data_IF_360230090219
#
_entry.id   IF_360230090219
#
_cell.length_a   1.000
_cell.length_b   1.000
_cell.length_c   1.000
_cell.angle_alpha   90.00
_cell.angle_beta   90.00
_cell.angle_gamma   90.00
#
_symmetry.space_group_name_H-M   'P 1'
#
loop_
_entity.id
_entity.type
_entity.pdbx_description
1 polymer ?
#
# COMPACT_ATOMS: atom_id res chain seq x y z
N UNK A 1 2.66 1.11 10.85
CA UNK A 1 2.38 0.06 10.10
C UNK A 1 3.62 -0.30 8.85
N UNK A 2 3.27 -0.82 8.59
CA UNK A 2 4.71 -1.18 7.09
C UNK A 2 4.12 -2.02 5.99
N UNK A 3 4.06 -1.70 4.63
CA UNK A 3 3.53 -1.78 3.36
C UNK A 3 4.54 -3.26 3.10
N UNK A 4 4.28 -4.13 2.98
CA UNK A 4 4.61 -5.09 2.13
C UNK A 4 5.10 -4.64 0.56
N UNK A 5 6.20 -4.37 0.41
CA UNK A 5 6.23 -4.34 -1.09
C UNK A 5 7.25 -5.53 -1.88
N UNK A 6 6.94 -5.67 -3.11
CA UNK A 6 7.62 -7.20 -3.43
C UNK A 6 8.21 -6.15 -4.84
N UNK A 7 9.73 -6.04 -4.91
CA UNK A 7 10.42 -6.06 -6.38
C UNK A 7 11.26 -6.88 -6.46
N UNK A 8 11.59 -6.93 -7.87
CA UNK A 8 12.80 -8.17 -8.27
C UNK A 8 13.08 -9.21 -7.21
N UNK A 9 12.26 -9.96 -6.96
CA UNK A 9 12.20 -11.13 -6.38
C UNK A 9 12.85 -11.11 -5.19
N UNK A 10 12.30 -9.91 -4.33
CA UNK A 10 12.81 -9.76 -2.83
C UNK A 10 11.44 -8.98 -2.18
N UNK A 11 10.82 -9.17 -0.96
CA UNK A 11 9.86 -8.28 -0.34
C UNK A 11 10.78 -7.66 0.99
N UNK A 12 9.89 -6.65 0.66
CA UNK A 12 10.54 -5.24 1.62
C UNK A 12 9.77 -4.37 2.67
N UNK A 13 10.26 -4.52 3.76
CA UNK A 13 8.95 -2.92 4.30
C UNK A 13 9.26 -2.01 4.89
N UNK A 14 8.29 -1.46 3.97
CA UNK A 14 8.28 0.28 4.17
C UNK A 14 7.46 0.98 5.39
N UNK A 15 8.17 1.73 5.77
CA UNK A 15 7.12 2.40 6.84
C UNK A 15 6.11 3.32 6.45
N UNK A 16 4.92 2.90 7.02
CA UNK A 16 3.95 4.06 6.51
C UNK A 16 4.70 5.76 7.36
N UNK A 17 4.88 6.52 6.54
CA UNK A 17 5.34 8.20 7.09
C UNK A 17 3.99 9.09 7.14
N UNK A 18 4.17 9.88 8.00
CA UNK A 18 2.74 10.69 8.12
C UNK A 18 2.62 11.35 6.49
N UNK A 19 4.01 12.15 6.24
CA UNK A 19 4.50 12.49 5.25
C UNK A 19 3.34 11.87 3.71
N UNK A 20 3.45 10.62 3.88
CA UNK A 20 2.94 10.05 2.83
C UNK A 20 1.60 9.92 2.64
N UNK A 21 0.94 9.85 3.59
CA UNK A 21 -1.18 9.98 4.39
C UNK A 21 -1.10 11.70 4.48
N UNK A 22 -0.33 13.02 4.10
CA UNK A 22 -1.26 14.25 4.71
C UNK A 22 -2.00 14.61 3.22
N UNK A 23 -1.82 13.74 2.42
CA UNK A 23 -3.41 14.30 1.38
C UNK A 23 -4.29 13.53 2.15
N UNK A 24 -4.78 12.60 2.47
CA UNK A 24 -5.69 11.53 2.52
C UNK A 24 -6.32 12.27 3.97
N UNK A 25 -7.52 12.58 3.77
CA UNK A 25 -8.74 13.35 5.13
C UNK A 25 -9.18 12.18 5.45
N UNK A 26 -8.39 11.40 6.79
CA UNK A 26 -9.21 10.72 7.83
C UNK A 26 -10.39 11.56 8.54
N UNK A 27 -11.30 11.08 7.96
CA UNK A 27 -12.74 12.06 8.71
C UNK A 27 -13.02 11.36 10.22
N UNK A 28 -12.67 9.89 9.94
CA UNK A 28 -13.24 9.03 11.47
C UNK A 28 -12.21 7.99 11.70
N UNK A 29 -12.63 7.20 13.30
CA UNK A 29 -11.35 6.25 13.67
C UNK A 29 -11.46 5.38 12.45
N UNK A 30 -10.33 4.82 11.84
CA UNK A 30 -10.14 3.82 11.17
C UNK A 30 -9.30 2.75 11.99
N UNK A 31 -9.13 1.49 11.85
CA UNK A 31 -8.55 0.62 12.08
C UNK A 31 -6.73 0.21 11.53
N UNK A 32 -5.97 -0.21 11.79
CA UNK A 32 -5.18 -0.24 10.47
C UNK A 32 -5.53 -1.09 9.21
N UNK A 33 -6.14 -2.02 9.33
CA UNK A 33 -6.93 -2.84 8.47
C UNK A 33 -7.77 -1.44 7.02
N UNK A 34 -8.65 -1.26 7.52
CA UNK A 34 -9.18 -0.09 7.08
C UNK A 34 -7.97 0.85 6.18
N UNK A 35 -6.93 0.97 7.06
CA UNK A 35 -5.51 2.41 6.86
C UNK A 35 -5.39 1.31 5.29
N UNK A 36 -5.02 0.12 5.72
CA UNK A 36 -4.09 -0.86 4.66
C UNK A 36 -5.02 -0.66 3.33
N UNK A 37 -6.80 -0.62 3.12
CA UNK A 37 -7.24 -0.78 1.72
C UNK A 37 -7.61 0.87 1.75
N UNK A 38 -7.39 1.95 2.30
CA UNK A 38 -7.15 3.52 1.68
C UNK A 38 -5.84 3.44 0.99
N UNK A 39 -4.81 3.02 1.69
CA UNK A 39 -3.54 3.24 0.92
C UNK A 39 -3.59 2.41 -0.28
N UNK A 40 -4.45 0.85 -0.28
CA UNK A 40 -4.22 0.59 -1.16
C UNK A 40 -4.39 0.73 -2.66
N UNK A 41 -5.89 1.69 -2.37
CA UNK A 41 -6.88 2.28 -3.42
C UNK A 41 -5.94 3.68 -3.74
N UNK A 42 -5.06 4.44 -2.81
CA UNK A 42 -4.42 5.83 -2.76
C UNK A 42 -3.61 5.30 -3.97
N UNK A 43 -2.84 4.72 -3.65
CA UNK A 43 -1.14 4.70 -4.10
C UNK A 43 -0.91 3.31 -5.23
N UNK A 44 -1.83 2.57 -5.51
CA UNK A 44 -1.57 1.07 -6.39
C UNK A 44 -2.94 1.37 -7.52
N UNK A 45 -2.30 0.91 -8.76
CA UNK A 45 -3.72 0.61 -9.29
C UNK A 45 -3.57 -1.04 -9.32
N UNK A 46 -4.60 -1.67 -9.55
CA UNK A 46 -4.79 -3.15 -10.34
C UNK A 46 -4.32 -3.46 -11.15
N UNK A 47 -2.88 -3.68 -11.57
CA UNK A 47 -3.09 -4.71 -13.51
C UNK A 47 -4.10 -6.04 -12.77
N UNK A 48 -4.84 -6.10 -13.84
CA UNK A 48 -5.78 -7.03 -14.52
C UNK A 48 -5.07 -8.59 -14.87
N UNK A 49 -5.76 -9.32 -15.60
CA UNK A 49 -5.25 -10.17 -16.48
C UNK A 49 -4.16 -9.88 -17.20
N UNK A 50 -2.70 -10.45 -17.49
CA UNK A 50 -2.80 -11.92 -16.81
C UNK A 50 -2.14 -12.05 -15.38
N UNK A 51 -1.86 -10.71 -15.17
CA UNK A 51 -0.95 -10.07 -13.58
C UNK A 51 -1.61 -10.25 -12.45
N UNK A 52 -2.92 -9.55 -12.75
CA UNK A 52 -3.93 -9.67 -11.20
C UNK A 52 -2.91 -9.74 -9.93
N UNK A 53 -2.22 -8.32 -10.20
CA UNK A 53 -1.60 -7.53 -8.53
C UNK A 53 -1.73 -6.27 -8.67
N UNK A 54 -1.54 -6.12 -7.70
CA UNK A 54 -1.68 -4.44 -7.46
C UNK A 54 -0.07 -3.87 -7.03
N UNK A 55 0.15 -2.31 -8.25
CA UNK A 55 1.10 -2.26 -8.52
C UNK A 55 1.42 -1.04 -8.09
N UNK A 56 2.45 0.07 -7.39
CA UNK A 56 2.82 1.11 -6.80
C UNK A 56 2.70 1.97 -7.84
N UNK A 57 1.93 3.24 -7.91
CA UNK A 57 1.67 4.12 -8.84
C UNK A 57 3.22 4.87 -8.89
N UNK A 58 4.06 4.95 -7.81
CA UNK A 58 5.58 5.46 -8.46
C UNK A 58 6.53 4.37 -9.25
N UNK A 59 5.74 3.47 -9.21
CA UNK A 59 6.56 2.21 -10.08
C UNK A 59 8.05 1.56 -8.75
N UNK A 60 7.40 1.53 -7.93
CA UNK A 60 8.51 1.02 -6.52
C UNK A 60 7.95 -0.67 -6.56
N UNK A 61 7.11 -1.03 -7.29
CA UNK A 61 6.77 -2.42 -7.42
C UNK A 61 5.19 -2.62 -6.83
N UNK A 62 5.16 -4.15 -6.38
CA UNK A 62 3.77 -4.63 -6.65
C UNK A 62 3.42 -4.40 -4.75
N UNK A 63 2.21 -4.24 -4.13
CA UNK A 63 2.16 -4.22 -3.22
C UNK A 63 1.14 -5.41 -2.80
N UNK A 64 1.90 -6.18 -2.11
CA UNK A 64 1.35 -7.53 -1.45
C UNK A 64 0.38 -7.06 -0.08
N UNK A 65 0.48 -6.63 0.58
CA UNK A 65 -0.55 -6.07 1.82
C UNK A 65 0.36 -5.38 2.67
N UNK A 66 0.02 -4.98 4.22
CA UNK A 66 0.20 -4.63 5.24
C UNK A 66 0.60 -5.06 6.55
N UNK A 67 1.19 -4.64 7.54
CA UNK A 67 1.52 -5.71 8.42
C UNK A 67 1.24 -4.10 10.00
N UNK A 68 -0.03 -4.65 10.56
CA UNK A 68 -0.07 -4.61 11.71
C UNK A 68 0.54 -4.59 12.97
N UNK A 69 1.20 -3.23 13.63
CA UNK A 69 1.88 -3.66 14.89
C UNK A 69 0.96 -3.37 16.19
#
# INVERSE_FOLDING_TARGET
>A
MELIIYNDGTYSLVEVTKQMIDHIKILADVDCFSLCDIIRLEFTEYLDYPINLHQMKDGSGYFYGCICR
#
